data_IF_792355792041
#
_entry.id   IF_792355792041
#
_cell.length_a   1.000
_cell.length_b   1.000
_cell.length_c   1.000
_cell.angle_alpha   90.00
_cell.angle_beta   90.00
_cell.angle_gamma   90.00
#
_symmetry.space_group_name_H-M   'P 1'
#
loop_
_entity.id
_entity.type
_entity.pdbx_description
1 polymer ?
#
# COMPACT_ATOMS: atom_id res chain seq x y z
N UNK A 1 12.59 -0.64 -10.36
CA UNK A 1 11.69 0.34 -9.78
C UNK A 1 12.52 1.15 -8.85
N UNK A 2 12.68 2.04 -8.75
CA UNK A 2 13.70 3.27 -7.88
C UNK A 2 12.66 3.93 -7.04
N UNK A 3 13.39 3.87 -5.84
CA UNK A 3 12.55 4.54 -4.64
C UNK A 3 11.76 6.54 -5.42
N UNK A 4 12.61 7.03 -6.28
CA UNK A 4 11.67 8.29 -7.10
C UNK A 4 10.83 7.95 -7.86
N UNK A 5 10.73 6.70 -8.23
CA UNK A 5 9.96 6.32 -9.42
C UNK A 5 8.13 5.84 -8.71
N UNK A 6 8.36 5.28 -7.20
CA UNK A 6 7.60 4.89 -6.36
C UNK A 6 6.84 5.73 -5.05
N UNK A 7 7.91 7.42 -5.48
CA UNK A 7 7.12 8.39 -5.05
C UNK A 7 6.62 9.36 -5.94
N UNK A 8 7.10 9.27 -7.27
CA UNK A 8 6.33 9.75 -8.31
C UNK A 8 4.95 9.22 -8.50
N UNK A 9 4.74 7.95 -8.23
CA UNK A 9 3.45 7.15 -8.52
C UNK A 9 2.38 7.65 -7.47
N UNK A 10 3.22 7.58 -6.09
CA UNK A 10 2.35 7.91 -5.02
C UNK A 10 1.51 9.18 -5.44
N UNK A 11 2.34 10.13 -5.84
CA UNK A 11 1.65 11.50 -6.01
C UNK A 11 0.81 12.07 -6.65
N UNK A 12 1.12 11.14 -8.29
CA UNK A 12 0.38 11.38 -9.68
C UNK A 12 -1.23 10.82 -9.22
N UNK A 13 -1.10 9.60 -8.76
CA UNK A 13 -2.18 8.59 -8.13
C UNK A 13 -3.06 10.00 -7.49
N UNK A 14 -4.18 10.19 -7.44
CA UNK A 14 -5.16 11.32 -6.91
C UNK A 14 -5.51 11.28 -5.35
N UNK A 15 -4.91 9.89 -4.48
CA UNK A 15 -4.49 9.67 -3.52
C UNK A 15 -4.01 11.05 -2.48
N UNK A 16 -3.55 12.17 -3.26
CA UNK A 16 -3.38 13.23 -2.68
C UNK A 16 -4.29 13.70 -1.77
N UNK A 17 -4.53 13.08 -0.59
CA UNK A 17 -5.45 13.92 0.52
C UNK A 17 -4.64 14.11 1.59
N UNK A 18 -3.01 13.83 2.24
CA UNK A 18 -2.78 13.99 3.12
C UNK A 18 -1.08 12.96 3.35
N UNK A 19 -0.76 12.73 1.83
CA UNK A 19 0.94 12.00 2.16
C UNK A 19 1.15 13.43 1.69
N UNK A 20 1.93 14.09 3.63
CA UNK A 20 2.87 15.13 3.59
C UNK A 20 3.87 15.25 2.24
N UNK A 21 4.36 16.25 1.64
CA UNK A 21 5.32 16.81 0.89
C UNK A 21 6.64 15.45 0.54
N UNK A 22 7.03 15.63 -0.74
CA UNK A 22 7.94 14.87 -0.85
C UNK A 22 8.83 14.47 -0.24
N UNK A 23 9.35 15.13 0.51
CA UNK A 23 10.78 14.99 1.58
C UNK A 23 10.55 14.56 2.50
N UNK A 24 9.03 13.98 3.00
CA UNK A 24 9.14 13.34 4.05
C UNK A 24 8.80 11.31 3.69
N UNK A 25 8.66 11.45 2.36
CA UNK A 25 8.67 9.87 2.56
C UNK A 25 9.79 9.07 1.89
N UNK A 26 10.04 7.80 3.22
CA UNK A 26 11.46 6.95 3.29
C UNK A 26 10.54 5.42 2.34
N UNK A 27 11.67 4.86 2.06
CA UNK A 27 11.05 3.63 1.69
C UNK A 27 11.61 2.77 2.46
N UNK A 28 10.41 1.58 3.19
CA UNK A 28 11.01 1.11 4.09
C UNK A 28 11.94 0.29 3.72
N UNK A 29 12.10 -0.50 2.73
CA UNK A 29 12.92 -1.85 2.02
C UNK A 29 12.84 -1.25 0.52
N UNK A 30 14.51 -1.55 -0.06
CA UNK A 30 14.61 -1.80 -1.30
C UNK A 30 14.10 -2.84 -1.96
N UNK A 31 14.05 -4.11 -1.33
CA UNK A 31 13.49 -5.42 -2.14
C UNK A 31 12.23 -5.34 -1.94
N UNK A 32 11.14 -5.72 -2.46
CA UNK A 32 9.81 -5.65 -2.52
C UNK A 32 9.42 -6.98 -1.93
N UNK A 33 8.44 -6.69 -1.15
CA UNK A 33 7.48 -8.08 -0.58
C UNK A 33 7.08 -8.71 -1.70
N UNK A 34 7.29 -9.92 -1.91
CA UNK A 34 6.13 -10.87 -2.61
C UNK A 34 5.19 -12.04 -2.10
N UNK A 35 4.11 -11.89 -2.56
CA UNK A 35 3.10 -12.29 -2.06
C UNK A 35 2.41 -13.44 -3.63
N UNK A 36 1.66 -14.49 -3.30
CA UNK A 36 0.53 -14.37 -4.36
C UNK A 36 -1.27 -13.77 -4.18
N UNK A 37 -1.57 -13.35 -5.08
CA UNK A 37 -2.84 -12.63 -5.07
C UNK A 37 -4.07 -13.00 -3.63
N UNK A 38 -4.01 -14.42 -3.98
CA UNK A 38 -4.63 -15.24 -2.86
C UNK A 38 -3.97 -15.28 -1.36
N UNK A 39 -2.88 -15.13 -1.09
CA UNK A 39 -1.94 -15.24 -0.14
C UNK A 39 -1.99 -13.85 0.32
N UNK A 40 -2.11 -12.35 -0.40
CA UNK A 40 -1.82 -11.29 -0.38
C UNK A 40 -3.69 -11.06 0.43
N UNK A 41 -4.66 -11.51 -0.15
CA UNK A 41 -6.13 -10.92 0.28
C UNK A 41 -6.15 -11.97 2.08
N UNK A 42 -5.69 -12.99 1.94
CA UNK A 42 -5.57 -13.67 3.29
C UNK A 42 -4.96 -12.77 4.15
N UNK A 43 -3.85 -12.24 4.26
CA UNK A 43 -2.84 -11.62 4.90
C UNK A 43 -3.71 -10.16 5.19
N UNK A 44 -3.86 -9.41 4.09
CA UNK A 44 -4.37 -8.10 4.37
C UNK A 44 -6.32 -8.21 5.10
N UNK A 45 -6.22 -9.09 5.03
CA UNK A 45 -7.78 -9.39 5.94
C UNK A 45 -7.44 -9.63 7.25
N UNK A 46 -7.11 -10.46 7.54
CA UNK A 46 -6.16 -9.94 8.87
C UNK A 46 -5.47 -9.23 9.27
N UNK A 47 -4.51 -8.68 8.42
CA UNK A 47 -4.20 -7.50 9.01
C UNK A 47 -5.10 -5.71 9.25
N UNK A 48 -5.85 -5.93 8.08
CA UNK A 48 -7.18 -5.00 8.48
C UNK A 48 -7.81 -5.03 9.89
N UNK A 49 -8.45 -6.25 10.58
CA UNK A 49 -8.71 -6.37 11.38
C UNK A 49 -7.98 -5.98 12.59
N UNK A 50 -6.74 -6.36 12.77
CA UNK A 50 -5.52 -5.82 13.44
C UNK A 50 -5.62 -4.22 13.71
N UNK A 51 -5.68 -3.25 12.48
CA UNK A 51 -5.20 -1.77 12.32
C UNK A 51 -6.48 -1.44 13.04
N UNK A 52 -7.65 -2.28 12.38
CA UNK A 52 -8.82 -1.66 12.62
C UNK A 52 -9.01 -1.41 14.67
N UNK A 53 -8.50 -2.76 15.41
CA UNK A 53 -8.84 -2.55 16.56
C UNK A 53 -7.42 -2.11 16.95
N UNK A 54 -6.40 -1.56 16.32
CA UNK A 54 -5.74 -0.41 17.10
C UNK A 54 -5.91 1.08 16.51
N UNK A 55 -7.44 1.57 16.18
CA UNK A 55 -7.49 2.72 16.05
C UNK A 55 -6.87 2.78 14.62
N UNK A 56 -6.04 2.32 13.67
CA UNK A 56 -5.73 2.58 12.45
C UNK A 56 -6.48 2.88 11.79
N UNK A 57 -6.61 3.85 10.76
CA UNK A 57 -7.10 4.36 9.93
C UNK A 57 -6.68 3.37 8.52
N UNK A 58 -7.53 2.41 7.38
CA UNK A 58 -7.23 1.99 6.50
C UNK A 58 -7.77 2.47 5.54
N UNK A 59 -6.82 2.69 4.23
CA UNK A 59 -7.94 3.99 3.14
C UNK A 59 -7.49 3.01 1.84
N UNK A 60 -8.06 2.61 0.78
CA UNK A 60 -7.66 2.08 -0.29
C UNK A 60 -8.09 0.58 -0.39
N UNK A 61 -8.64 -0.11 0.72
CA UNK A 61 -8.20 -1.25 0.89
C UNK A 61 -9.37 -1.86 -0.10
N UNK A 62 -10.64 -1.52 -0.08
CA UNK A 62 -11.90 -2.20 -1.14
C UNK A 62 -11.50 -2.44 -2.64
N UNK A 63 -10.91 -1.19 -2.36
CA UNK A 63 -10.04 -1.04 -4.41
C UNK A 63 -9.24 -2.35 -4.43
N UNK A 64 -8.49 -2.49 -3.64
CA UNK A 64 -7.56 -3.55 -3.65
C UNK A 64 -8.04 -4.33 -3.45
N UNK A 65 -8.64 -4.96 -2.93
CA UNK A 65 -9.29 -6.33 -2.59
C UNK A 65 -10.58 -6.50 -4.34
N UNK A 66 -11.03 -5.41 -4.85
CA UNK A 66 -11.57 -6.04 -6.10
C UNK A 66 -10.48 -6.16 -6.95
N UNK A 67 -9.80 -5.42 -6.75
CA UNK A 67 -8.25 -5.40 -8.02
C UNK A 67 -8.35 -6.79 -7.85
N UNK A 68 -7.53 -7.29 -6.62
CA UNK A 68 -6.63 -8.65 -6.80
C UNK A 68 -7.37 -9.82 -7.11
N UNK A 69 -9.15 -9.83 -6.98
CA UNK A 69 -10.42 -10.30 -6.88
C UNK A 69 -10.63 -11.16 -8.20
N UNK A 70 -10.16 -10.08 -9.04
CA UNK A 70 -9.89 -10.26 -10.67
C UNK A 70 -8.88 -10.96 -11.21
N UNK A 71 -7.52 -11.35 -10.42
CA UNK A 71 -6.77 -12.10 -11.06
C UNK A 71 -6.56 -13.44 -10.41
N UNK A 72 -5.78 -13.95 -11.37
CA UNK A 72 -5.14 -15.55 -10.98
C UNK A 72 -4.56 -15.98 -9.50
N UNK A 73 -4.95 -16.34 -8.87
CA UNK A 73 -4.69 -17.01 -7.64
C UNK A 73 -3.49 -16.63 -6.67
N UNK A 74 -2.45 -17.22 -7.93
CA UNK A 74 -1.42 -17.66 -8.04
C UNK A 74 -0.08 -16.03 -8.83
N UNK A 75 -1.14 -15.35 -9.12
CA UNK A 75 -0.05 -14.06 -9.65
C UNK A 75 0.33 -13.72 -8.63
N UNK A 76 1.66 -13.28 -8.81
CA UNK A 76 2.71 -12.83 -8.28
C UNK A 76 2.36 -11.20 -7.99
N UNK A 77 2.18 -10.76 -7.03
CA UNK A 77 2.10 -9.21 -6.04
C UNK A 77 3.72 -8.55 -5.66
N UNK A 78 3.70 -7.69 -5.86
CA UNK A 78 4.99 -7.25 -5.83
C UNK A 78 4.68 -6.02 -4.75
N UNK A 79 5.10 -5.75 -3.06
CA UNK A 79 4.33 -5.16 -2.58
C UNK A 79 5.88 -3.99 -2.01
N UNK A 80 5.65 -2.36 -1.97
CA UNK A 80 6.61 -1.48 -1.35
C UNK A 80 6.22 -0.95 -0.36
N UNK A 81 6.97 -0.38 0.73
CA UNK A 81 6.29 0.25 1.54
C UNK A 81 7.04 1.94 1.78
N UNK A 82 6.20 3.02 1.80
CA UNK A 82 6.76 4.32 1.91
C UNK A 82 6.24 4.56 3.64
N UNK A 83 6.95 5.25 4.15
CA UNK A 83 6.77 5.99 5.49
C UNK A 83 6.46 7.17 5.09
N UNK A 84 6.26 7.58 6.38
CA UNK A 84 6.16 9.23 6.54
C UNK A 84 5.96 9.62 8.02
N UNK A 85 5.73 10.44 8.72
CA UNK A 85 5.44 10.75 10.30
C UNK A 85 4.53 9.93 10.83
N UNK A 86 3.27 10.27 9.61
CA UNK A 86 1.81 10.23 10.07
C UNK A 86 1.39 9.27 9.86
N UNK A 87 1.73 8.73 8.44
CA UNK A 87 1.12 7.56 7.33
C UNK A 87 2.65 6.19 6.75
N UNK A 88 1.53 5.39 6.70
CA UNK A 88 2.50 4.34 6.27
C UNK A 88 1.66 3.81 4.73
N UNK A 89 2.31 4.21 3.59
CA UNK A 89 1.46 3.82 2.44
C UNK A 89 2.20 2.87 2.12
N UNK A 90 1.47 1.73 1.50
CA UNK A 90 1.87 0.15 0.42
C UNK A 90 1.19 0.30 -0.87
N UNK A 91 1.82 -0.13 -1.61
CA UNK A 91 1.71 -0.02 -2.99
C UNK A 91 2.10 -1.74 -4.11
N UNK A 92 1.33 -1.88 -3.95
CA UNK A 92 0.88 -3.43 -4.89
C UNK A 92 0.58 -3.51 -6.32
N UNK A 93 2.05 -4.03 -6.97
CA UNK A 93 2.04 -4.01 -8.05
C UNK A 93 2.16 -5.39 -8.79
N UNK A 94 1.76 -5.86 -10.07
CA UNK A 94 1.71 -6.98 -10.84
C UNK A 94 2.73 -6.66 -11.54
N UNK A 95 4.05 -7.54 -11.29
CA UNK A 95 5.27 -7.81 -12.37
C UNK A 95 5.87 -6.34 -12.24
N UNK A 96 5.86 -6.03 -11.29
CA UNK A 96 6.81 -4.64 -10.30
C UNK A 96 6.39 -3.50 -11.37
N UNK A 97 5.64 -3.13 -12.68
CA UNK A 97 5.42 -1.56 -13.68
C UNK A 97 3.94 -1.88 -13.67
N UNK A 98 3.16 -2.94 -13.53
CA UNK A 98 1.28 -2.58 -13.17
C UNK A 98 0.81 -2.09 -11.62
N UNK A 99 0.52 -1.04 -11.57
CA UNK A 99 -0.08 -1.14 -10.22
C UNK A 99 -1.45 -1.28 -10.11
N UNK A 100 -1.47 -2.03 -9.02
CA UNK A 100 -2.85 -3.48 -8.71
C UNK A 100 -3.68 -2.24 -8.14
N UNK A 101 -3.11 -1.39 -7.01
CA UNK A 101 -3.53 -0.81 -6.00
C UNK A 101 -2.63 -0.18 -4.45
N UNK A 102 -3.27 0.77 -4.17
CA UNK A 102 -2.27 1.75 -2.93
C UNK A 102 -3.31 1.93 -1.56
N UNK A 103 -2.82 1.09 -0.44
CA UNK A 103 -3.12 1.39 0.67
C UNK A 103 -2.51 2.26 1.33
N UNK A 104 -3.28 3.33 2.58
CA UNK A 104 -2.82 3.90 3.07
C UNK A 104 -3.16 3.23 4.91
N UNK A 105 -1.96 3.47 5.34
CA UNK A 105 -2.58 3.93 7.15
C UNK A 105 -2.23 4.94 7.71
N UNK A 106 -3.27 5.20 8.46
CA UNK A 106 -3.10 6.65 8.88
C UNK A 106 -3.53 6.31 10.91
N UNK A 107 -2.33 7.09 11.80
CA UNK A 107 -2.64 6.72 13.04
C UNK A 107 -3.88 8.16 13.16
N UNK A 108 -4.71 8.25 13.62
CA UNK A 108 -5.78 9.30 13.69
C UNK A 108 -4.57 10.03 14.37
N UNK A 109 -4.97 11.80 14.18
CA UNK A 109 -4.17 12.92 15.05
C UNK A 109 -4.63 12.58 16.47
N UNK A 110 -3.43 12.54 17.54
CA UNK A 110 -3.59 12.53 18.51
C UNK A 110 -4.65 14.11 19.50
N UNK A 111 -5.97 13.71 19.69
CA UNK A 111 -6.82 14.78 20.42
C UNK A 111 -6.57 15.70 20.95
#
# INVERSE_FOLDING_TARGET
MTKDELIDIVLSANVAVDIGDRTNLRLVSEKPGIYSAFGLIKELQIRIVSAKNAGIDVIGIEELFDALGRLEPDTLIHSYSLKSDTSTTLLYFRNVSSLVGIVILKKPAAA
#
